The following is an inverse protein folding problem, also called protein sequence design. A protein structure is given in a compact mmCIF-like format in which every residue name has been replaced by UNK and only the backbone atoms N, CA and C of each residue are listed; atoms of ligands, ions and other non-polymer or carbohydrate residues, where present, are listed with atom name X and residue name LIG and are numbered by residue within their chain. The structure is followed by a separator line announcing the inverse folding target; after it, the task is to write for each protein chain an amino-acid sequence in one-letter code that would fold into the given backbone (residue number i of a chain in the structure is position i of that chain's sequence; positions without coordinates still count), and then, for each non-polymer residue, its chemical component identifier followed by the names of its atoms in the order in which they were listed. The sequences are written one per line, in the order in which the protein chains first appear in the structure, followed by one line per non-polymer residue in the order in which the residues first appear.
data_IF_564555719956
#
_entry.id   IF_564555719956
#
_cell.length_a   1.000
_cell.length_b   1.000
_cell.length_c   1.000
_cell.angle_alpha   90.00
_cell.angle_beta   90.00
_cell.angle_gamma   90.00
#
_symmetry.space_group_name_H-M   'P 1'
#
loop_
_entity.id
_entity.type
_entity.pdbx_description
1 polymer ?
#
# COMPACT_ATOMS: atom_id res chain seq x y z
N UNK A 1 -14.14 10.73 19.48
CA UNK A 1 -13.09 11.08 18.78
C UNK A 1 -13.27 10.91 16.92
N UNK A 2 -14.10 9.75 16.72
CA UNK A 2 -14.14 9.75 15.63
C UNK A 2 -15.44 10.37 14.72
N UNK A 3 -16.04 11.14 15.48
CA UNK A 3 -17.26 11.46 14.81
C UNK A 3 -18.25 11.04 14.80
N UNK A 4 -19.57 11.35 14.44
CA UNK A 4 -20.73 10.81 14.12
C UNK A 4 -21.01 9.91 13.18
N UNK A 5 -20.38 10.45 11.89
CA UNK A 5 -20.32 9.92 10.26
C UNK A 5 -19.83 8.80 10.69
N UNK A 6 -18.16 8.81 11.02
CA UNK A 6 -17.50 7.15 11.26
C UNK A 6 -17.88 6.69 12.02
N UNK A 7 -18.53 6.91 13.12
CA UNK A 7 -19.40 5.94 14.22
C UNK A 7 -20.13 5.30 13.58
N UNK A 8 -21.02 5.66 12.62
CA UNK A 8 -22.62 5.24 12.11
C UNK A 8 -22.16 4.57 10.84
N UNK A 9 -20.77 4.72 10.56
CA UNK A 9 -20.25 3.57 9.30
C UNK A 9 -19.71 2.52 10.00
N UNK A 10 -18.70 2.88 10.57
CA UNK A 10 -17.92 1.65 11.09
C UNK A 10 -18.34 1.14 13.01
N UNK A 11 -18.91 1.84 13.65
CA UNK A 11 -19.49 1.46 14.90
C UNK A 11 -18.27 2.49 15.69
N UNK A 12 -17.44 1.41 16.71
CA UNK A 12 -16.38 1.64 17.43
C UNK A 12 -15.17 1.47 16.97
N UNK A 13 -14.97 0.84 15.71
CA UNK A 13 -13.82 0.41 15.05
C UNK A 13 -12.97 1.89 14.41
N UNK A 14 -11.59 1.77 14.30
CA UNK A 14 -10.87 2.61 13.63
C UNK A 14 -10.30 1.85 12.13
N UNK A 15 -10.89 2.14 11.49
CA UNK A 15 -11.29 1.21 10.10
C UNK A 15 -9.59 1.56 9.54
N UNK A 16 -8.66 1.76 9.81
CA UNK A 16 -7.69 2.77 9.32
C UNK A 16 -6.38 2.45 10.18
N UNK A 17 -5.24 1.95 9.75
CA UNK A 17 -4.09 1.28 9.55
C UNK A 17 -3.27 2.12 9.10
N UNK A 18 -2.25 2.57 9.66
CA UNK A 18 -0.54 2.92 9.46
C UNK A 18 0.69 2.36 10.34
N UNK A 19 1.19 2.42 9.60
CA UNK A 19 2.80 1.96 10.30
C UNK A 19 3.61 2.67 9.16
N UNK A 20 4.93 2.35 9.41
CA UNK A 20 6.30 2.72 9.19
C UNK A 20 7.32 0.94 8.75
N UNK A 21 7.25 1.22 7.35
CA UNK A 21 8.07 0.04 6.86
C UNK A 21 9.27 0.32 6.26
N UNK A 22 10.67 0.36 7.10
CA UNK A 22 11.57 0.86 7.10
C UNK A 22 12.36 -0.76 6.73
N UNK A 23 13.35 -0.50 5.10
CA UNK A 23 13.99 -1.58 4.25
C UNK A 23 15.46 -0.89 4.13
N UNK A 24 15.62 0.17 5.06
CA UNK A 24 17.09 0.86 4.48
C UNK A 24 17.95 0.14 4.45
N UNK A 25 19.17 -0.35 4.30
CA UNK A 25 19.86 -1.35 4.62
C UNK A 25 19.74 -2.51 4.78
N UNK A 26 18.07 -3.16 4.35
CA UNK A 26 17.48 -4.27 4.66
C UNK A 26 17.63 -5.03 2.90
N UNK A 27 16.84 -5.71 3.08
CA UNK A 27 15.80 -6.34 2.16
C UNK A 27 14.67 -6.09 1.41
N UNK A 28 14.09 -6.82 0.57
CA UNK A 28 12.74 -6.58 0.05
C UNK A 28 11.63 -7.14 1.01
N UNK A 29 10.50 -6.21 1.58
CA UNK A 29 9.54 -7.28 1.81
C UNK A 29 8.74 -8.82 1.14
N UNK A 30 8.11 -9.20 1.83
CA UNK A 30 7.40 -10.71 0.97
C UNK A 30 6.71 -9.97 -0.13
N UNK A 31 6.50 -10.43 -1.30
CA UNK A 31 5.37 -9.93 -2.77
C UNK A 31 4.89 -11.30 -2.09
N UNK A 32 3.24 -10.43 -2.10
CA UNK A 32 1.94 -10.20 -1.74
C UNK A 32 0.93 -10.02 -2.31
N UNK A 33 -0.40 -10.34 -2.00
CA UNK A 33 -1.76 -9.98 -2.12
C UNK A 33 -2.49 -10.25 -1.36
N UNK A 34 -3.06 -8.35 -1.47
CA UNK A 34 -4.42 -8.68 -0.46
C UNK A 34 -5.52 -8.92 -1.03
N UNK A 35 -6.48 -9.48 -0.58
CA UNK A 35 -7.79 -10.27 -1.48
C UNK A 35 -8.56 -9.07 -1.71
N UNK A 36 -9.55 -9.07 -2.32
CA UNK A 36 -10.63 -8.30 -3.04
C UNK A 36 -11.67 -8.51 -1.59
N UNK A 37 -12.40 -7.25 -1.94
CA UNK A 37 -13.35 -7.15 -0.93
C UNK A 37 -14.79 -8.18 -1.56
N UNK A 38 -14.71 -8.95 -2.55
CA UNK A 38 -15.83 -9.21 -2.54
C UNK A 38 -14.65 -11.64 -2.24
N UNK A 39 -14.04 -11.58 -2.16
CA UNK A 39 -13.71 -12.23 -1.50
C UNK A 39 -13.32 -12.42 -0.22
N UNK A 40 -13.56 -11.48 0.20
CA UNK A 40 -13.56 -11.35 1.93
C UNK A 40 -15.01 -11.19 2.84
N UNK A 41 -15.69 -10.76 1.53
CA UNK A 41 -17.24 -10.84 2.04
C UNK A 41 -17.76 -12.31 1.85
N UNK A 42 -17.23 -12.94 0.64
CA UNK A 42 -17.89 -14.17 0.46
C UNK A 42 -16.92 -15.52 2.04
N UNK A 43 -16.02 -15.12 1.78
CA UNK A 43 -14.92 -16.25 2.31
C UNK A 43 -15.17 -16.01 4.36
N UNK A 44 -15.46 -14.49 4.93
CA UNK A 44 -15.36 -13.69 5.99
C UNK A 44 -16.30 -13.39 6.40
N UNK A 45 -17.24 -12.79 5.73
CA UNK A 45 -18.54 -12.35 6.19
C UNK A 45 -18.03 -10.79 6.42
N UNK A 46 -16.88 -10.35 5.94
CA UNK A 46 -16.92 -8.75 6.25
C UNK A 46 -16.70 -7.56 5.04
N UNK A 47 -17.09 -6.56 5.37
CA UNK A 47 -17.69 -5.98 4.38
C UNK A 47 -16.71 -4.80 3.34
N UNK A 48 -15.19 -4.73 3.74
CA UNK A 48 -14.19 -4.44 3.62
C UNK A 48 -12.88 -5.18 3.54
N UNK A 49 -11.83 -4.50 2.63
CA UNK A 49 -10.71 -5.36 2.64
C UNK A 49 -9.42 -4.61 2.93
N UNK A 50 -8.21 -4.95 2.86
CA UNK A 50 -6.89 -4.89 3.06
C UNK A 50 -6.97 -3.89 1.78
N UNK A 51 -7.22 -2.31 1.41
CA UNK A 51 -6.98 -1.54 0.14
C UNK A 51 -5.80 -0.14 1.05
N UNK A 52 -4.66 -0.57 0.28
CA UNK A 52 -3.68 0.37 0.91
C UNK A 52 -2.56 1.27 0.45
N UNK A 53 -2.12 2.02 0.77
CA UNK A 53 -0.99 2.70 -0.46
C UNK A 53 0.38 3.13 0.30
N UNK A 54 1.44 2.91 -0.18
CA UNK A 54 2.57 3.08 0.52
C UNK A 54 3.13 4.94 -0.41
N UNK A 55 3.36 5.44 0.60
CA UNK A 55 3.61 6.81 1.06
C UNK A 55 5.33 6.48 1.31
N UNK A 56 6.28 7.20 0.10
CA UNK A 56 7.47 6.66 0.46
C UNK A 56 8.32 8.37 1.51
N UNK A 57 8.05 8.51 2.28
CA UNK A 57 9.02 9.09 3.66
C UNK A 57 10.42 9.09 3.27
N UNK A 58 11.48 8.41 2.65
CA UNK A 58 12.90 8.24 2.28
C UNK A 58 13.34 6.94 1.00
N UNK A 59 14.04 7.14 0.27
CA UNK A 59 14.48 6.47 -0.70
C UNK A 59 16.09 6.92 -0.73
N UNK A 60 17.18 5.72 -0.78
CA UNK A 60 18.11 5.34 -0.83
C UNK A 60 18.63 5.29 -2.69
N UNK A 61 19.48 5.57 -2.71
CA UNK A 61 19.94 4.85 -3.85
C UNK A 61 19.62 3.51 -4.39
N UNK A 62 18.97 3.03 -5.13
CA UNK A 62 18.64 1.71 -5.62
C UNK A 62 17.40 1.51 -4.80
N UNK A 63 16.36 2.53 -4.29
CA UNK A 63 15.43 2.11 -3.88
C UNK A 63 14.01 1.51 -4.83
N UNK A 64 13.21 0.60 -4.39
CA UNK A 64 12.49 0.04 -5.48
C UNK A 64 10.50 -0.58 -4.86
N UNK A 65 9.92 -0.34 -5.68
CA UNK A 65 8.38 -0.66 -5.08
C UNK A 65 8.21 -1.91 -6.16
N UNK A 66 7.93 -2.86 -6.14
CA UNK A 66 7.45 -3.95 -6.79
C UNK A 66 5.78 -4.00 -6.32
N UNK A 67 5.23 -3.58 -7.86
CA UNK A 67 4.17 -2.70 -7.73
C UNK A 67 3.36 -3.53 -9.47
N UNK A 68 2.06 -4.39 -9.36
CA UNK A 68 1.28 -4.73 -10.02
C UNK A 68 1.96 -6.35 -11.31
N UNK A 69 1.43 -6.54 -12.08
CA UNK A 69 2.07 -7.75 -13.05
C UNK A 69 2.75 -6.99 -14.35
N UNK A 70 3.98 -7.87 -14.86
CA UNK A 70 3.86 -6.98 -16.68
C UNK A 70 3.55 -7.42 -17.60
N UNK A 71 2.68 -6.98 -18.31
CA UNK A 71 2.30 -6.74 -19.46
C UNK A 71 2.51 -7.99 -19.98
N UNK A 72 1.21 -9.16 -20.69
CA UNK A 72 1.78 -10.07 -21.52
C UNK A 72 2.32 -11.53 -21.02
N UNK A 73 2.67 -11.66 -19.73
CA UNK A 73 2.90 -12.73 -18.64
C UNK A 73 1.76 -13.65 -18.55
N UNK A 74 2.42 -15.36 -18.83
CA UNK A 74 1.38 -16.03 -18.19
C UNK A 74 0.78 -16.48 -17.28
N UNK A 75 -0.40 -16.40 -16.81
CA UNK A 75 -0.47 -16.30 -15.84
C UNK A 75 -0.38 -17.91 -14.65
N UNK A 76 -0.84 -18.87 -15.86
CA UNK A 76 -0.08 -20.57 -15.58
C UNK A 76 1.11 -20.84 -15.02
N UNK A 77 1.84 -19.92 -16.15
CA UNK A 77 3.23 -19.96 -15.98
C UNK A 77 4.08 -19.62 -14.50
N UNK A 78 3.75 -18.38 -14.11
CA UNK A 78 3.96 -17.13 -12.91
C UNK A 78 3.37 -18.57 -11.70
N UNK A 79 2.37 -18.73 -11.56
CA UNK A 79 1.18 -19.89 -10.41
C UNK A 79 2.51 -21.36 -10.01
N UNK A 80 2.53 -21.63 -11.51
CA UNK A 80 3.39 -23.05 -10.99
C UNK A 80 4.70 -22.97 -11.32
N UNK A 81 5.57 -21.94 -11.42
CA UNK A 81 6.79 -20.93 -10.77
C UNK A 81 6.81 -21.02 -9.33
N UNK A 82 5.76 -20.17 -9.00
CA UNK A 82 5.43 -20.23 -7.34
C UNK A 82 5.35 -21.69 -6.31
N UNK A 83 4.68 -22.25 -7.24
CA UNK A 83 4.78 -23.98 -6.40
C UNK A 83 5.76 -24.34 -6.49
N UNK A 84 6.38 -24.37 -8.12
CA UNK A 84 8.24 -25.13 -7.43
C UNK A 84 8.73 -24.14 -6.65
N UNK A 85 8.67 -23.19 -6.61
CA UNK A 85 9.36 -21.60 -5.76
C UNK A 85 8.86 -22.60 -4.07
N UNK A 86 7.72 -22.80 -4.01
CA UNK A 86 7.43 -22.86 -2.32
C UNK A 86 7.60 -24.25 -1.75
N UNK A 87 8.39 -25.55 -3.19
CA UNK A 87 8.88 -26.69 -2.82
C UNK A 87 10.32 -26.97 -2.70
N UNK A 88 10.69 -25.63 -3.08
CA UNK A 88 12.32 -25.45 -3.23
C UNK A 88 13.04 -25.76 -4.25
N UNK A 89 12.64 -25.98 -5.22
CA UNK A 89 12.88 -26.64 -6.57
C UNK A 89 13.61 -25.91 -7.41
N UNK A 90 13.16 -24.31 -7.55
CA UNK A 90 13.39 -23.32 -8.27
C UNK A 90 13.48 -21.84 -7.36
N UNK A 91 14.10 -20.76 -7.26
CA UNK A 91 14.11 -19.39 -7.55
C UNK A 91 13.11 -18.63 -7.73
N UNK A 92 11.77 -18.74 -6.89
CA UNK A 92 10.89 -17.77 -8.54
C UNK A 92 11.70 -16.40 -8.83
N UNK A 93 11.65 -15.71 -9.58
CA UNK A 93 12.04 -14.46 -10.59
C UNK A 93 10.97 -13.53 -10.54
N UNK A 94 10.53 -12.76 -9.60
CA UNK A 94 10.10 -12.11 -9.42
C UNK A 94 9.78 -10.95 -10.74
N UNK A 95 11.12 -10.49 -11.09
CA UNK A 95 11.12 -9.46 -12.05
C UNK A 95 10.95 -10.04 -13.26
N UNK A 96 10.77 -11.44 -13.58
CA UNK A 96 9.78 -12.03 -14.66
C UNK A 96 8.66 -11.65 -14.81
N UNK A 97 7.99 -11.84 -14.14
CA UNK A 97 6.47 -11.74 -13.78
C UNK A 97 5.60 -9.88 -13.02
N UNK A 98 6.36 -9.76 -11.88
CA UNK A 98 6.13 -8.14 -11.25
C UNK A 98 6.82 -7.11 -12.21
N UNK A 99 6.33 -6.19 -12.03
CA UNK A 99 7.07 -4.53 -12.08
C UNK A 99 7.70 -4.44 -10.81
N UNK A 100 9.35 -3.92 -11.38
CA UNK A 100 10.07 -3.16 -10.59
C UNK A 100 10.14 -2.04 -10.95
N UNK A 101 9.40 -0.75 -9.79
CA UNK A 101 9.61 0.44 -10.22
C UNK A 101 10.42 1.46 -8.99
N UNK A 102 11.68 1.92 -9.86
CA UNK A 102 12.36 3.06 -8.88
C UNK A 102 11.40 3.81 -7.67
N UNK A 103 11.98 3.70 -6.97
CA UNK A 103 11.12 4.24 -6.02
C UNK A 103 11.99 5.54 -5.50
N UNK A 104 11.51 6.91 -5.22
CA UNK A 104 11.76 7.98 -4.46
C UNK A 104 10.84 8.59 -3.60
N UNK A 105 12.08 9.46 -2.45
CA UNK A 105 11.07 10.29 -1.61
C UNK A 105 9.98 10.99 -2.02
N UNK A 106 8.91 10.66 -1.78
CA UNK A 106 7.38 11.73 -1.70
C UNK A 106 6.36 10.93 -2.93
N UNK A 107 6.92 9.66 -3.16
CA UNK A 107 6.26 9.20 -4.32
C UNK A 107 5.21 8.46 -3.15
N UNK A 108 4.19 8.29 -4.08
CA UNK A 108 2.68 7.58 -3.38
C UNK A 108 2.42 6.42 -4.30
N UNK A 109 2.30 5.33 -4.33
CA UNK A 109 1.63 4.13 -4.99
C UNK A 109 0.39 3.40 -3.92
N UNK A 110 -0.45 3.54 -4.52
CA UNK A 110 -1.87 2.84 -4.28
C UNK A 110 -1.78 1.37 -4.71
N UNK A 111 -2.68 0.38 -3.33
CA UNK A 111 -1.89 -0.92 -3.53
C UNK A 111 -4.06 -1.44 -3.14
N UNK A 112 -5.17 -1.64 -4.02
CA UNK A 112 -6.22 -1.95 -3.82
C UNK A 112 -5.86 -3.40 -3.43
N UNK A 113 -6.37 -3.94 -3.06
CA UNK A 113 -6.69 -5.64 -2.74
C UNK A 113 -7.08 -6.35 -4.05
N UNK A 114 -6.05 -7.21 -4.83
CA UNK A 114 -6.35 -8.07 -6.01
C UNK A 114 -4.48 -7.43 -6.73
N UNK A 115 -3.48 -6.77 -5.77
CA UNK A 115 -2.91 -5.88 -6.39
C UNK A 115 -1.69 -6.98 -6.10
N UNK A 116 -0.48 -7.39 -6.47
CA UNK A 116 0.79 -8.36 -6.42
C UNK A 116 1.65 -6.49 -6.23
N UNK A 117 2.12 -7.27 -5.11
CA UNK A 117 3.18 -6.07 -4.84
C UNK A 117 4.11 -6.49 -3.60
N UNK A 118 5.21 -5.69 -3.42
CA UNK A 118 6.18 -5.12 -1.97
C UNK A 118 6.66 -4.35 -2.18
N UNK A 119 6.84 -3.64 -0.97
CA UNK A 119 8.29 -2.68 -0.48
C UNK A 119 9.71 -3.67 -1.10
N UNK A 120 10.59 -2.82 -2.06
CA UNK A 120 11.76 -3.49 -1.84
C UNK A 120 12.41 -3.02 -0.98
N UNK A 121 13.68 -3.22 -0.99
CA UNK A 121 15.13 -2.44 -0.29
C UNK A 121 15.09 -1.09 -0.03
N UNK A 122 16.24 -0.29 0.77
CA UNK A 122 16.49 1.38 0.86
C UNK A 122 15.00 1.95 0.59
N UNK A 123 14.25 1.93 1.18
CA UNK A 123 13.02 2.70 1.31
C UNK A 123 12.71 2.79 2.68
N UNK A 124 12.09 3.73 2.94
CA UNK A 124 11.49 4.32 3.83
C UNK A 124 9.91 4.70 3.76
N UNK A 125 8.59 4.10 4.28
CA UNK A 125 7.29 4.12 3.79
C UNK A 125 6.64 4.20 4.77
N UNK A 126 5.33 5.24 4.41
CA UNK A 126 4.39 5.38 5.64
C UNK A 126 3.21 4.43 5.10
N UNK A 127 2.68 3.24 5.31
CA UNK A 127 1.40 2.90 4.82
C UNK A 127 0.45 3.19 5.27
N UNK A 128 -0.49 3.32 4.69
CA UNK A 128 -1.84 3.68 4.93
C UNK A 128 -2.27 2.77 4.52
N UNK A 129 -3.49 2.12 5.47
CA UNK A 129 -4.56 0.35 5.11
C UNK A 129 -5.49 1.33 5.33
N UNK A 130 -6.76 0.54 5.11
CA UNK A 130 -7.80 0.47 5.25
C UNK A 130 -8.52 -1.22 5.36
N UNK A 131 -8.15 -1.07 6.76
CA UNK A 131 -8.40 -2.89 7.29
C UNK A 131 -8.90 -2.66 8.53
N UNK A 132 -10.07 -3.58 8.37
CA UNK A 132 -10.53 -4.38 9.41
C UNK A 132 -9.18 -5.35 10.64
N UNK A 133 -8.48 -6.00 9.93
CA UNK A 133 -7.82 -7.16 10.03
C UNK A 133 -7.12 -7.24 8.72
N UNK A 134 -5.39 -7.68 9.52
CA UNK A 134 -4.35 -7.84 8.37
C UNK A 134 -4.61 -9.55 7.77
N UNK A 135 -5.27 -9.33 6.14
CA UNK A 135 -5.51 -10.28 5.47
C UNK A 135 -4.27 -9.82 4.25
N UNK A 136 -3.29 -10.71 4.27
CA UNK A 136 -2.57 -10.80 3.30
C UNK A 136 -2.11 -12.56 3.16
N UNK A 137 -1.58 -12.91 1.85
CA UNK A 137 -1.29 -13.66 0.65
C UNK A 137 -0.08 -13.54 0.36
N UNK A 138 0.64 -14.30 1.73
CA UNK A 138 2.40 -13.93 0.54
C UNK A 138 2.37 -14.52 -0.56
N UNK A 139 3.05 -14.88 -1.51
CA UNK A 139 3.58 -15.19 -3.19
C UNK A 139 4.51 -15.52 -3.04
N UNK A 140 5.86 -14.98 -2.31
CA UNK A 140 7.36 -15.50 -2.27
C UNK A 140 7.95 -14.86 -1.22
N UNK A 141 8.68 -15.01 -0.50
CA UNK A 141 9.61 -14.17 0.62
C UNK A 141 11.10 -14.81 0.43
N UNK A 142 11.03 -14.49 -0.83
CA UNK A 142 12.86 -14.29 -1.32
C UNK A 142 13.76 -15.54 -0.56
N UNK A 143 13.18 -17.06 0.01
CA UNK A 143 13.75 -18.06 0.31
C UNK A 143 14.27 -17.65 1.75
N UNK A 144 13.61 -17.01 2.74
CA UNK A 144 13.75 -16.40 4.16
C UNK A 144 13.37 -17.72 4.63
N UNK A 145 14.30 -17.83 6.25
CA UNK A 145 14.01 -18.81 6.82
C UNK A 145 13.02 -18.26 7.99
N UNK A 146 12.46 -19.31 8.22
CA UNK A 146 12.02 -19.13 10.12
C UNK A 146 12.49 -19.56 11.21
N UNK A 147 12.13 -19.10 12.26
CA UNK A 147 13.00 -19.66 13.29
C UNK A 147 13.63 -21.08 13.36
N UNK A 148 12.78 -21.82 12.74
CA UNK A 148 12.85 -23.53 12.89
C UNK A 148 13.78 -23.85 11.91
N UNK A 149 14.42 -23.17 10.67
CA UNK A 149 15.57 -23.54 9.75
C UNK A 149 14.80 -23.74 8.49
N UNK A 150 13.47 -23.48 8.59
CA UNK A 150 12.43 -23.95 7.26
C UNK A 150 12.07 -22.32 6.41
N UNK A 151 12.72 -22.58 5.07
CA UNK A 151 11.47 -21.76 4.20
C UNK A 151 10.04 -21.32 4.80
N UNK A 152 9.64 -20.15 4.89
CA UNK A 152 8.53 -19.13 5.79
C UNK A 152 7.26 -19.59 4.95
N UNK A 153 6.08 -19.57 5.33
CA UNK A 153 5.01 -20.34 4.62
C UNK A 153 4.73 -19.42 3.96
N UNK A 154 4.12 -19.67 2.74
CA UNK A 154 3.59 -18.83 1.29
C UNK A 154 2.22 -19.44 1.17
N UNK A 155 1.28 -18.60 0.65
CA UNK A 155 0.03 -19.21 0.15
C UNK A 155 -0.25 -18.97 -1.01
N UNK A 156 0.19 -19.51 -1.79
CA UNK A 156 -0.05 -19.35 -3.54
C UNK A 156 -1.06 -19.96 -3.82
N UNK A 157 -2.07 -20.89 -2.99
CA UNK A 157 -3.16 -21.50 -3.62
C UNK A 157 -4.53 -20.09 -3.33
N UNK A 158 -4.62 -20.00 -2.34
CA UNK A 158 -5.54 -18.59 -1.70
C UNK A 158 -5.01 -17.43 -2.64
N UNK A 159 -3.45 -16.98 -2.95
CA UNK A 159 -3.45 -15.90 -3.42
C UNK A 159 -3.74 -15.65 -4.57
N UNK A 160 -4.15 -17.02 -5.68
CA UNK A 160 -3.67 -17.25 -6.99
C UNK A 160 -5.52 -16.36 -7.19
N UNK A 161 -6.10 -16.54 -6.15
CA UNK A 161 -7.78 -16.57 -6.29
C UNK A 161 -8.17 -14.98 -6.04
N UNK A 162 -7.68 -14.71 -5.23
CA UNK A 162 -7.30 -12.95 -5.36
C UNK A 162 -6.72 -11.83 -6.14
N UNK A 163 -5.63 -12.71 -7.46
CA UNK A 163 -4.48 -11.48 -8.18
C UNK A 163 -5.92 -11.12 -9.51
N UNK A 164 -5.88 -10.05 -9.08
CA UNK A 164 -6.78 -9.10 -10.22
C UNK A 164 -5.56 -9.29 -11.36
N UNK A 165 -5.62 -10.20 -12.13
CA UNK A 165 -4.59 -10.21 -13.80
C UNK A 165 -4.84 -8.89 -14.44
N UNK A 166 -5.58 -7.54 -14.45
CA UNK A 166 -5.92 -6.95 -15.23
C UNK A 166 -4.91 -5.59 -14.62
N UNK A 167 -4.31 -6.22 -13.78
CA UNK A 167 -3.37 -4.45 -13.24
C UNK A 167 -1.92 -5.39 -13.36
N UNK A 168 -1.58 -4.84 -14.65
CA UNK A 168 -0.75 -5.00 -15.63
C UNK A 168 0.36 -3.71 -15.29
N UNK A 169 1.27 -3.28 -16.25
CA UNK A 169 2.21 -2.52 -16.40
C UNK A 169 1.37 -1.64 -16.57
N UNK A 170 0.74 -1.22 -18.16
CA UNK A 170 0.03 -0.29 -17.91
C UNK A 170 -1.03 1.11 -16.96
N UNK A 171 -1.92 -0.32 -16.33
CA UNK A 171 -2.37 -0.14 -15.21
C UNK A 171 -2.26 0.38 -14.42
N UNK A 172 -1.06 0.17 -13.99
CA UNK A 172 -0.22 0.45 -12.90
C UNK A 172 0.19 1.91 -12.96
N UNK A 173 0.70 2.23 -14.18
CA UNK A 173 1.38 3.93 -14.94
C UNK A 173 -0.22 4.54 -14.61
N UNK A 174 -1.34 4.28 -15.20
CA UNK A 174 -2.35 4.85 -15.54
C UNK A 174 -3.17 5.12 -14.10
N UNK A 175 -2.96 4.64 -13.07
CA UNK A 175 -3.86 3.95 -11.93
C UNK A 175 -3.38 4.01 -10.48
N UNK A 176 -2.15 3.92 -10.42
CA UNK A 176 -1.67 3.20 -9.19
C UNK A 176 -0.24 4.08 -8.78
N UNK A 177 0.63 4.63 -9.89
CA UNK A 177 2.00 5.05 -9.46
C UNK A 177 1.56 6.67 -9.48
N UNK A 178 2.21 7.47 -8.47
CA UNK A 178 1.95 8.61 -8.58
C UNK A 178 0.93 9.72 -9.38
N UNK A 179 -0.21 9.10 -8.59
CA UNK A 179 -1.22 9.99 -9.51
C UNK A 179 -1.70 11.68 -8.24
N UNK A 180 -0.93 12.17 -8.42
CA UNK A 180 -1.46 13.67 -7.48
C UNK A 180 -2.02 14.39 -8.63
N UNK A 181 -3.04 15.40 -7.73
CA UNK A 181 -4.38 15.83 -7.67
C UNK A 181 -3.75 17.04 -7.16
N UNK A 182 -3.70 18.72 -7.53
CA UNK A 182 -3.49 19.72 -6.87
C UNK A 182 -5.13 20.03 -6.25
N UNK A 183 -5.39 20.66 -5.02
CA UNK A 183 -6.83 20.85 -4.99
C UNK A 183 -6.45 22.10 -4.66
N UNK A 184 -5.50 22.65 -3.72
CA UNK A 184 -5.28 24.35 -3.74
C UNK A 184 -4.23 24.85 -3.41
N UNK A 185 -3.85 25.94 -3.61
CA UNK A 185 -2.78 26.91 -3.19
C UNK A 185 -2.90 28.09 -2.58
N UNK A 186 -1.94 28.93 -2.21
CA UNK A 186 -1.61 30.49 -2.04
C UNK A 186 -0.47 30.24 -1.67
N UNK A 187 -0.17 31.67 -0.87
CA UNK A 187 0.93 31.90 -0.40
C UNK A 187 1.85 31.56 0.33
N UNK A 188 3.00 30.86 -0.23
CA UNK A 188 3.57 30.04 0.74
C UNK A 188 3.16 28.53 1.28
N UNK A 189 1.91 28.24 0.64
CA UNK A 189 1.50 26.75 0.93
C UNK A 189 0.95 26.19 -0.38
N UNK A 190 0.92 24.81 -0.63
CA UNK A 190 -0.24 23.96 -1.31
C UNK A 190 -0.58 22.80 -1.14
N UNK A 191 -1.83 22.01 -1.35
CA UNK A 191 -2.56 21.21 -0.80
C UNK A 191 -2.94 20.24 -2.55
N UNK A 192 -2.17 18.73 -1.90
CA UNK A 192 -2.44 17.76 -3.05
C UNK A 192 -3.27 16.46 -2.86
N UNK A 193 -3.88 15.89 -3.12
CA UNK A 193 -4.34 14.92 -3.31
C UNK A 193 -3.05 13.74 -3.73
N UNK A 194 -2.51 12.72 -2.74
CA UNK A 194 -1.87 11.96 -3.63
C UNK A 194 -2.40 10.26 -3.21
N UNK A 195 -3.31 10.23 -2.65
CA UNK A 195 -4.02 8.96 -2.77
C UNK A 195 -5.26 8.74 -2.34
N UNK A 196 -6.30 8.41 -3.23
CA UNK A 196 -7.93 7.48 -3.66
C UNK A 196 -7.82 7.01 -4.47
N UNK A 197 -8.14 5.79 -4.51
CA UNK A 197 -8.50 4.86 -5.12
C UNK A 197 -10.30 4.41 -4.96
N UNK A 198 -11.07 4.12 -6.13
CA UNK A 198 -12.29 4.75 -6.37
C UNK A 198 -13.23 4.30 -4.94
N UNK A 199 -12.61 2.75 -4.55
CA UNK A 199 -13.68 1.97 -3.89
C UNK A 199 -12.77 1.99 -2.56
N UNK A 200 -11.76 3.05 -2.03
CA UNK A 200 -11.19 3.16 -1.03
C UNK A 200 -12.52 4.33 -0.20
N UNK A 201 -12.52 4.19 1.18
CA UNK A 201 -13.30 5.37 2.11
C UNK A 201 -11.84 6.11 3.03
N UNK A 202 -10.76 5.92 2.40
CA UNK A 202 -9.60 6.77 2.95
C UNK A 202 -8.94 7.47 2.05
N UNK A 203 -8.56 8.49 2.27
CA UNK A 203 -7.73 9.86 1.58
C UNK A 203 -6.78 10.18 1.92
N UNK A 204 -5.45 9.87 1.01
CA UNK A 204 -4.43 10.83 1.64
C UNK A 204 -4.05 12.35 1.02
N UNK A 205 -3.80 13.24 1.64
CA UNK A 205 -3.33 14.43 1.19
C UNK A 205 -2.24 14.93 2.04
N UNK A 206 -1.46 15.71 1.28
CA UNK A 206 -0.08 16.40 1.83
C UNK A 206 -0.61 18.28 1.46
N UNK A 207 0.51 18.48 2.60
CA UNK A 207 0.08 19.79 2.09
C UNK A 207 2.11 20.48 2.47
N UNK A 208 2.08 21.11 1.48
CA UNK A 208 3.53 21.82 1.02
C UNK A 208 3.15 23.17 2.44
N UNK A 209 3.80 23.73 3.36
CA UNK A 209 3.42 25.05 3.38
C UNK A 209 4.96 25.71 4.84
N UNK A 210 4.97 26.85 4.51
CA UNK A 210 5.65 27.89 5.12
C UNK A 210 5.34 28.75 5.44
N UNK A 211 3.80 28.68 5.79
CA UNK A 211 3.15 30.22 5.96
C UNK A 211 1.44 28.96 6.62
N UNK A 212 0.96 29.54 7.49
CA UNK A 212 -0.29 28.99 8.25
C UNK A 212 -0.94 28.90 7.21
N UNK A 213 -1.62 27.46 7.02
CA UNK A 213 -2.69 26.87 5.85
C UNK A 213 -4.13 26.17 7.11
N UNK A 214 -4.95 26.47 6.31
CA UNK A 214 -6.51 26.15 6.87
C UNK A 214 -6.44 24.88 6.23
N UNK A 215 -6.78 23.72 7.31
CA UNK A 215 -6.92 22.49 7.28
C UNK A 215 -8.60 22.08 7.34
N UNK A 216 -8.81 21.64 6.17
CA UNK A 216 -10.76 21.70 6.89
C UNK A 216 -10.72 19.84 7.00
N UNK A 217 -11.54 19.52 8.29
CA UNK A 217 -11.61 18.05 8.80
C UNK A 217 -12.99 17.35 7.74
N UNK A 218 -13.72 18.21 7.41
CA UNK A 218 -15.06 17.82 6.91
C UNK A 218 -15.43 16.77 7.54
N UNK A 219 -16.08 17.39 9.40
CA UNK A 219 -16.59 16.32 9.68
C UNK A 219 -15.67 14.66 9.58
N UNK A 220 -14.78 14.85 9.27
CA UNK A 220 -14.01 13.42 9.57
C UNK A 220 -12.94 12.93 10.52
N UNK A 221 -12.77 11.58 10.74
CA UNK A 221 -11.78 11.71 11.27
C UNK A 221 -10.32 12.28 10.76
N UNK A 222 -9.16 12.51 11.02
CA UNK A 222 -7.88 13.14 10.48
C UNK A 222 -6.99 12.55 11.06
N UNK A 223 -6.00 12.24 10.65
CA UNK A 223 -5.09 11.82 10.54
C UNK A 223 -3.06 12.77 10.37
N UNK A 224 -2.77 13.20 11.18
CA UNK A 224 -1.61 13.95 10.24
C UNK A 224 -0.49 13.92 10.67
N UNK A 225 0.75 13.69 9.69
CA UNK A 225 2.23 13.15 10.33
C UNK A 225 2.88 14.00 9.55
N UNK A 226 3.82 15.29 10.34
CA UNK A 226 4.77 15.64 9.94
C UNK A 226 5.99 15.08 9.46
N UNK A 227 5.84 15.50 7.54
CA UNK A 227 6.83 14.08 6.72
C UNK A 227 7.96 14.93 6.83
N UNK A 228 8.38 16.29 6.80
CA UNK A 228 9.02 17.35 6.62
C UNK A 228 9.15 18.11 7.39
N UNK A 229 10.17 18.55 8.33
CA UNK A 229 10.48 20.15 8.99
C UNK A 229 10.65 19.63 10.37
N UNK A 230 11.10 20.31 11.59
CA UNK A 230 11.25 20.18 12.67
C UNK A 230 9.90 19.80 13.51
N UNK A 231 9.19 20.64 13.46
CA UNK A 231 7.98 21.20 14.12
C UNK A 231 6.80 21.75 13.12
N UNK A 232 5.41 20.86 13.79
CA UNK A 232 4.47 22.12 12.98
C UNK A 232 3.62 22.18 14.27
N UNK A 233 2.82 23.42 14.34
CA UNK A 233 2.23 23.76 15.39
C UNK A 233 0.53 23.55 14.55
N UNK A 234 -0.25 23.07 15.24
CA UNK A 234 -1.58 22.88 15.34
C UNK A 234 -2.90 23.45 15.81
N UNK A 235 -3.51 24.35 15.15
CA UNK A 235 -4.65 25.20 16.27
C UNK A 235 -5.50 24.39 15.71
N UNK A 236 -6.67 24.64 17.02
CA UNK A 236 -8.21 24.50 16.63
C UNK A 236 -8.78 25.78 16.64
N UNK A 237 -9.51 25.66 15.16
CA UNK A 237 -10.17 27.07 15.43
C UNK A 237 -11.53 26.66 15.95
N UNK A 238 -11.86 25.91 16.86
CA UNK A 238 -12.81 25.39 17.80
C UNK A 238 -12.85 25.41 19.04
N UNK A 239 -12.71 26.98 20.00
CA UNK A 239 -12.76 26.24 21.47
C UNK A 239 -14.69 26.40 21.72
#
# INVERSE_FOLDING_TARGET
LLGEPVEARFGKDFPIRFDFLDTVGGGNLSVQVHPTTQFIRENFGMYYTQDESYYLLDAKEGATVYLGLKTGIDKNEMIEDLRKAQKGEIVFNTEKYVNKLPAKKHDHYLIPGGTVHCSGSEALVLEISSTPNLFTFKLWDWQRLGLDGKPRPINVERGKEVIDWKRDTEYVKQHLANHLTKISEGDGWREERTGLHPNEFIETRRHWFTKPVTHHTNNSVNVLNLIEGEEAIIESCLL
#
